data_IF_368359586687
#
_entry.id   IF_368359586687
#
_cell.length_a   1.000
_cell.length_b   1.000
_cell.length_c   1.000
_cell.angle_alpha   90.00
_cell.angle_beta   90.00
_cell.angle_gamma   90.00
#
_symmetry.space_group_name_H-M   'P 1'
#
loop_
_entity.id
_entity.type
_entity.pdbx_description
1 polymer ?
#
# COMPACT_ATOMS: atom_id res chain seq x y z
N UNK A 1 11.65 26.10 19.40
CA UNK A 1 13.02 25.74 20.21
C UNK A 1 13.96 24.98 18.99
N UNK A 2 14.96 25.35 18.81
CA UNK A 2 16.04 24.73 18.40
C UNK A 2 17.30 23.91 19.38
N UNK A 3 17.92 23.08 19.46
CA UNK A 3 18.82 22.45 19.95
C UNK A 3 19.48 21.08 19.20
N UNK A 4 20.82 20.45 19.70
CA UNK A 4 21.30 19.72 19.07
C UNK A 4 20.43 18.03 20.40
N UNK A 5 19.82 17.58 19.29
CA UNK A 5 19.31 16.23 19.90
C UNK A 5 20.17 15.28 20.19
N UNK A 6 19.45 14.33 21.07
CA UNK A 6 20.68 13.10 21.42
C UNK A 6 19.28 12.25 22.15
N UNK A 7 19.38 11.19 22.00
CA UNK A 7 18.72 10.15 22.54
C UNK A 7 18.24 10.11 24.14
N UNK A 8 19.00 10.58 25.12
CA UNK A 8 19.29 10.53 26.35
C UNK A 8 18.50 11.96 26.64
N UNK A 9 19.07 12.66 25.86
CA UNK A 9 17.99 14.34 26.14
C UNK A 9 16.47 14.15 26.04
N UNK A 10 16.37 13.32 24.61
CA UNK A 10 14.80 12.81 23.93
C UNK A 10 13.75 12.18 25.29
N UNK A 11 15.03 10.95 25.80
CA UNK A 11 13.94 9.99 26.65
C UNK A 11 13.64 11.12 27.65
N UNK A 12 14.82 11.58 28.58
CA UNK A 12 15.16 11.99 30.20
C UNK A 12 14.41 13.37 30.29
N UNK A 13 14.69 14.18 29.14
CA UNK A 13 14.53 16.12 29.36
C UNK A 13 13.14 16.34 28.78
N UNK A 14 12.74 15.69 27.80
CA UNK A 14 11.97 15.89 27.23
C UNK A 14 10.35 15.40 27.87
N UNK A 15 9.35 15.92 28.22
CA UNK A 15 8.21 15.71 28.52
C UNK A 15 6.89 16.81 28.42
N UNK A 16 6.05 15.98 28.25
CA UNK A 16 4.38 17.11 28.32
C UNK A 16 4.32 18.24 29.12
N UNK A 17 4.93 17.34 30.61
CA UNK A 17 4.59 18.55 31.95
C UNK A 17 5.83 19.16 32.22
N UNK A 18 7.02 19.73 31.30
CA UNK A 18 8.08 20.33 31.28
C UNK A 18 8.20 20.92 29.66
N UNK A 19 8.15 22.36 29.56
CA UNK A 19 8.54 22.66 28.36
C UNK A 19 9.76 23.51 27.91
N UNK A 20 10.42 23.33 27.30
CA UNK A 20 11.95 24.36 27.16
C UNK A 20 11.41 25.91 26.72
N UNK A 21 12.13 26.78 27.52
CA UNK A 21 11.90 28.05 27.06
C UNK A 21 13.42 28.65 27.08
N UNK A 22 13.60 29.92 27.19
CA UNK A 22 15.07 30.84 26.69
C UNK A 22 14.62 31.57 27.45
N UNK A 23 15.74 31.76 28.41
CA UNK A 23 15.63 32.46 29.38
C UNK A 23 15.63 33.56 28.97
N UNK A 24 16.17 34.77 30.08
CA UNK A 24 16.70 36.15 29.48
C UNK A 24 17.58 36.28 29.35
N UNK A 25 18.71 35.27 29.45
CA UNK A 25 20.03 35.85 29.25
C UNK A 25 20.11 34.56 27.72
N UNK A 26 19.00 33.69 27.15
CA UNK A 26 19.38 33.35 25.96
C UNK A 26 19.61 31.79 26.15
N UNK A 27 19.86 31.48 27.83
CA UNK A 27 20.02 29.60 28.27
C UNK A 27 18.91 29.02 27.91
N UNK A 28 18.75 28.04 27.64
CA UNK A 28 17.30 26.87 27.05
C UNK A 28 17.36 26.68 28.99
N UNK A 29 16.08 26.79 29.27
CA UNK A 29 15.54 26.01 30.92
C UNK A 29 14.31 25.66 30.38
N UNK A 30 14.16 25.11 31.09
CA UNK A 30 13.25 23.93 31.54
C UNK A 30 12.11 24.50 32.90
N UNK A 31 10.79 24.63 32.23
CA UNK A 31 9.86 25.00 33.15
C UNK A 31 8.37 24.21 32.59
N UNK A 32 7.94 24.46 34.41
CA UNK A 32 6.94 23.82 33.96
C UNK A 32 5.53 23.49 32.80
N UNK A 33 5.14 23.10 32.39
CA UNK A 33 4.35 23.26 31.67
C UNK A 33 2.51 23.37 31.85
N UNK A 34 1.79 23.69 32.49
CA UNK A 34 0.68 23.60 33.21
C UNK A 34 -0.18 23.33 32.58
N UNK A 35 -0.88 24.08 31.36
CA UNK A 35 -1.52 23.56 30.31
C UNK A 35 -1.23 22.65 29.25
N UNK A 36 -0.12 21.54 29.44
CA UNK A 36 0.42 20.62 29.06
C UNK A 36 0.49 20.60 27.43
N UNK A 37 0.41 21.84 27.20
CA UNK A 37 0.55 21.79 25.62
C UNK A 37 1.56 21.17 24.86
N UNK A 38 0.89 20.68 23.74
CA UNK A 38 1.82 19.77 23.08
C UNK A 38 3.49 21.05 22.43
N UNK A 39 4.03 20.87 22.56
CA UNK A 39 5.29 20.98 21.78
C UNK A 39 6.39 20.58 20.81
N UNK A 40 7.28 21.03 20.31
CA UNK A 40 8.11 20.65 18.86
C UNK A 40 9.39 20.97 19.58
N UNK A 41 10.47 20.33 19.44
CA UNK A 41 11.76 20.73 19.67
C UNK A 41 12.47 20.41 18.48
N UNK A 42 12.76 21.46 17.57
CA UNK A 42 13.42 21.05 16.27
C UNK A 42 14.96 20.91 16.60
N UNK A 43 15.74 19.74 16.13
CA UNK A 43 16.90 19.18 16.16
C UNK A 43 18.00 20.10 15.15
N UNK A 44 19.57 20.80 15.61
CA UNK A 44 20.39 21.49 14.95
C UNK A 44 21.67 20.80 15.05
N UNK A 45 21.89 19.23 14.84
CA UNK A 45 22.28 18.62 14.55
C UNK A 45 22.59 18.59 12.97
N UNK A 46 24.12 19.07 13.16
CA UNK A 46 24.47 19.27 11.39
C UNK A 46 24.17 18.02 10.26
N UNK A 47 24.09 17.17 10.74
CA UNK A 47 23.22 15.69 9.89
C UNK A 47 21.43 15.90 10.15
N UNK A 48 20.98 16.80 10.80
CA UNK A 48 19.47 16.77 10.73
C UNK A 48 19.25 17.47 9.83
N UNK A 49 17.90 16.86 8.61
CA UNK A 49 17.28 17.76 7.68
C UNK A 49 16.54 18.68 8.62
N UNK A 50 16.89 19.55 7.45
CA UNK A 50 16.07 21.00 8.41
C UNK A 50 14.29 20.87 8.05
N UNK A 51 13.54 21.46 9.61
CA UNK A 51 12.66 20.82 10.12
C UNK A 51 12.69 19.72 10.94
N UNK A 52 13.55 18.88 10.83
CA UNK A 52 13.65 17.35 11.64
C UNK A 52 12.85 18.22 13.27
N UNK A 53 12.76 17.05 14.41
CA UNK A 53 12.55 17.17 15.33
C UNK A 53 11.63 16.54 16.26
N UNK A 54 11.50 16.86 17.54
CA UNK A 54 10.63 15.92 18.57
C UNK A 54 9.21 16.80 18.54
N UNK A 55 8.15 15.53 18.62
CA UNK A 55 7.39 16.73 19.19
C UNK A 55 6.43 15.64 20.49
N UNK A 56 6.97 16.42 21.70
CA UNK A 56 6.36 16.10 23.31
C UNK A 56 4.79 16.24 22.87
N UNK A 57 4.31 14.69 23.35
CA UNK A 57 2.98 14.35 23.99
C UNK A 57 2.79 14.21 25.03
N UNK A 58 1.14 14.10 25.32
CA UNK A 58 1.01 13.23 26.69
C UNK A 58 1.16 11.82 26.80
N UNK A 59 1.00 11.40 25.68
CA UNK A 59 1.14 9.62 25.84
C UNK A 59 2.57 9.57 24.93
N UNK A 60 2.93 9.95 24.53
CA UNK A 60 4.32 9.36 22.97
C UNK A 60 5.14 10.58 23.04
N UNK A 61 6.21 10.53 22.72
CA UNK A 61 7.09 11.47 21.94
C UNK A 61 7.26 10.72 20.26
N UNK A 62 7.07 11.90 19.44
CA UNK A 62 7.22 11.82 18.58
C UNK A 62 7.94 12.00 17.31
N UNK A 63 8.76 11.62 16.69
CA UNK A 63 9.91 12.24 15.40
C UNK A 63 8.86 12.64 14.46
N UNK A 64 9.25 13.94 13.93
CA UNK A 64 8.10 14.76 12.95
C UNK A 64 9.49 15.73 11.97
N UNK A 65 9.09 15.66 10.90
CA UNK A 65 9.92 16.57 10.19
C UNK A 65 8.71 17.39 9.12
N UNK A 66 9.02 18.43 8.81
CA UNK A 66 8.30 19.63 8.34
C UNK A 66 9.40 20.06 7.33
N UNK A 67 9.02 20.32 5.85
CA UNK A 67 9.66 20.82 4.34
C UNK A 67 8.06 21.80 4.29
N UNK A 68 8.81 22.65 3.26
CA UNK A 68 8.25 23.89 2.65
C UNK A 68 8.39 23.15 1.68
N UNK A 69 7.04 22.89 0.83
CA UNK A 69 7.19 22.33 -0.60
C UNK A 69 6.44 23.77 -1.85
N UNK A 70 6.89 23.60 -2.93
CA UNK A 70 6.03 23.97 -4.25
C UNK A 70 4.54 23.84 -4.01
N UNK A 71 3.72 24.55 -4.18
CA UNK A 71 1.84 24.39 -4.36
C UNK A 71 1.86 23.81 -5.73
N UNK A 72 1.13 22.66 -5.65
CA UNK A 72 0.38 22.33 -7.11
C UNK A 72 -0.52 23.07 -7.61
N UNK A 73 -1.27 23.48 -6.64
CA UNK A 73 -2.68 24.42 -6.60
C UNK A 73 -2.48 25.85 -6.53
N UNK A 74 -2.94 26.77 -7.25
CA UNK A 74 -3.19 28.02 -7.92
C UNK A 74 -2.77 28.77 -8.94
N UNK A 75 -3.62 29.26 -9.83
CA UNK A 75 -3.55 30.13 -10.56
C UNK A 75 -2.80 31.35 -9.71
N UNK A 76 -1.73 31.91 -10.15
CA UNK A 76 -1.04 32.89 -9.97
C UNK A 76 -0.84 33.67 -10.81
N UNK A 77 -1.54 35.00 -10.94
CA UNK A 77 -1.17 36.38 -10.92
C UNK A 77 -0.32 36.64 -10.44
N UNK A 78 0.55 37.47 -11.27
CA UNK A 78 1.87 37.80 -10.99
C UNK A 78 2.83 37.45 -9.71
N UNK A 79 3.89 36.98 -9.75
CA UNK A 79 5.44 37.03 -8.52
C UNK A 79 4.87 36.03 -7.37
N UNK A 80 5.81 34.86 -7.47
CA UNK A 80 5.64 34.15 -6.95
C UNK A 80 5.01 32.77 -6.36
N UNK A 81 5.13 31.56 -6.71
CA UNK A 81 4.32 30.57 -6.51
C UNK A 81 4.16 30.15 -5.28
N UNK A 82 2.75 29.43 -4.77
CA UNK A 82 2.21 29.47 -3.37
C UNK A 82 3.64 27.98 -2.95
N UNK A 83 3.66 27.92 -1.70
CA UNK A 83 4.47 26.83 -1.22
C UNK A 83 3.91 26.96 0.44
N UNK A 84 3.52 25.17 0.08
CA UNK A 84 2.91 24.91 1.56
C UNK A 84 3.77 24.05 2.30
N UNK A 85 3.35 24.31 3.39
CA UNK A 85 4.17 23.89 4.62
C UNK A 85 3.59 22.02 5.04
N UNK A 86 4.48 20.89 4.45
CA UNK A 86 4.04 19.46 4.77
C UNK A 86 4.57 19.25 6.26
N UNK A 87 3.69 18.58 6.43
CA UNK A 87 4.00 18.08 8.31
C UNK A 87 3.91 16.53 8.37
N UNK A 88 5.17 15.83 8.53
CA UNK A 88 5.33 14.62 8.16
C UNK A 88 5.54 13.74 9.86
N UNK A 89 4.81 12.78 10.11
CA UNK A 89 5.55 12.22 11.45
C UNK A 89 6.44 10.58 11.25
N UNK A 90 7.80 10.74 11.52
CA UNK A 90 8.53 10.24 10.98
C UNK A 90 8.50 8.54 11.64
N UNK A 91 8.44 8.66 12.84
CA UNK A 91 7.99 7.48 13.83
C UNK A 91 7.94 7.59 15.91
N UNK A 92 8.06 6.99 16.49
CA UNK A 92 7.78 7.19 17.43
C UNK A 92 8.76 7.38 18.10
N UNK A 93 9.41 7.64 19.14
CA UNK A 93 11.20 7.27 20.03
C UNK A 93 11.58 6.47 19.92
N UNK A 94 11.04 5.90 20.57
CA UNK A 94 11.16 4.11 20.95
C UNK A 94 10.92 3.48 19.73
N UNK A 95 10.56 3.37 18.28
CA UNK A 95 10.72 2.80 17.06
C UNK A 95 11.82 2.80 16.67
N UNK A 96 13.06 3.51 17.11
CA UNK A 96 14.20 3.61 16.16
C UNK A 96 15.49 3.05 17.43
N UNK A 97 16.26 2.23 17.31
CA UNK A 97 17.40 1.99 18.27
C UNK A 97 18.55 3.50 18.37
N UNK A 98 18.76 4.58 17.68
CA UNK A 98 19.54 5.51 17.63
C UNK A 98 18.49 7.02 16.96
N UNK A 99 19.16 7.80 17.25
CA UNK A 99 18.59 9.12 16.44
C UNK A 99 19.14 9.38 14.89
N UNK A 100 20.27 8.70 14.64
CA UNK A 100 21.31 8.81 13.96
C UNK A 100 19.77 8.08 12.37
N UNK A 101 19.89 6.50 12.53
CA UNK A 101 18.61 5.84 11.65
C UNK A 101 17.12 6.90 11.40
N UNK A 102 17.14 7.46 12.94
CA UNK A 102 15.81 8.35 12.40
C UNK A 102 15.77 9.74 11.45
N UNK A 103 17.22 10.31 11.51
CA UNK A 103 17.46 11.38 10.69
C UNK A 103 17.82 10.68 9.80
N UNK A 104 18.21 9.55 9.08
CA UNK A 104 18.21 9.46 7.60
C UNK A 104 16.87 8.85 7.24
N UNK A 105 15.90 8.18 8.51
CA UNK A 105 14.32 7.98 7.41
C UNK A 105 13.55 9.19 7.51
N UNK A 106 13.92 10.53 8.23
CA UNK A 106 13.95 11.80 7.82
C UNK A 106 13.89 11.95 6.40
N UNK A 107 15.48 12.16 6.23
CA UNK A 107 15.85 12.42 4.78
C UNK A 107 15.15 12.05 3.61
N UNK A 108 14.52 10.63 3.74
CA UNK A 108 14.12 9.94 2.55
C UNK A 108 12.69 10.30 2.70
N UNK A 109 12.12 10.61 3.88
CA UNK A 109 10.99 11.33 3.80
C UNK A 109 10.73 12.76 2.93
N UNK A 110 11.78 13.51 3.06
CA UNK A 110 12.04 14.77 2.52
C UNK A 110 12.34 15.03 1.19
N UNK A 111 13.04 13.94 0.70
CA UNK A 111 13.28 13.54 -0.66
C UNK A 111 11.57 13.37 -1.15
N UNK A 112 11.44 12.32 -0.82
CA UNK A 112 9.37 11.79 -1.16
C UNK A 112 8.85 13.15 -1.43
N UNK A 113 8.64 14.21 -0.23
CA UNK A 113 7.90 14.82 -0.48
C UNK A 113 8.38 16.40 -1.35
N UNK A 114 9.73 16.54 -1.32
CA UNK A 114 9.86 17.45 -2.88
C UNK A 114 9.76 16.41 -4.34
N UNK A 115 9.63 15.50 -4.29
CA UNK A 115 9.24 14.84 -5.67
C UNK A 115 8.03 15.06 -5.63
N UNK A 116 7.17 14.57 -4.99
CA UNK A 116 5.80 14.05 -4.96
C UNK A 116 4.64 15.77 -4.74
N UNK A 117 5.37 16.34 -3.80
CA UNK A 117 4.53 17.60 -3.42
C UNK A 117 3.65 16.91 -2.15
N UNK A 118 3.45 15.67 -1.93
CA UNK A 118 2.85 15.07 -0.97
C UNK A 118 3.05 14.42 0.21
N UNK A 119 1.80 14.30 0.98
CA UNK A 119 2.65 13.40 2.34
C UNK A 119 2.57 12.17 2.11
N UNK A 120 4.27 12.07 2.10
CA UNK A 120 4.41 10.49 1.92
C UNK A 120 3.75 9.55 2.68
N UNK A 121 3.39 9.77 3.56
CA UNK A 121 2.83 8.34 5.05
C UNK A 121 1.33 8.53 4.30
N UNK A 122 0.36 9.59 3.63
CA UNK A 122 -0.31 9.22 2.96
C UNK A 122 -0.42 8.38 1.74
N UNK A 123 0.52 9.05 0.83
CA UNK A 123 0.54 8.02 -0.27
C UNK A 123 0.83 6.46 0.17
N UNK A 124 2.14 6.23 0.94
CA UNK A 124 2.66 4.97 1.90
C UNK A 124 1.04 4.09 2.01
N UNK A 125 -0.10 4.66 2.74
CA UNK A 125 -1.63 4.32 3.16
C UNK A 125 -2.06 3.75 1.66
N UNK A 126 -2.01 4.80 0.88
CA UNK A 126 -3.02 4.59 -0.09
C UNK A 126 -2.53 3.28 -1.06
N UNK A 127 -0.94 3.11 -1.37
CA UNK A 127 -0.76 1.59 -1.71
C UNK A 127 -1.42 1.01 -1.08
N UNK A 128 -0.39 0.37 0.27
CA UNK A 128 -0.42 -0.55 0.98
C UNK A 128 -2.30 -0.65 1.14
N UNK A 129 -3.18 0.14 0.72
CA UNK A 129 -4.35 -0.29 0.61
C UNK A 129 -4.65 -1.02 -0.87
N UNK A 130 -4.15 -0.40 -2.09
CA UNK A 130 -4.53 -0.58 -3.34
C UNK A 130 -3.85 -2.00 -3.46
N UNK A 131 -2.52 -2.41 -2.68
CA UNK A 131 -2.05 -3.62 -2.55
C UNK A 131 -3.12 -4.83 -2.02
N UNK A 132 -3.52 -4.34 -0.73
CA UNK A 132 -4.41 -5.29 -0.63
C UNK A 132 -5.49 -5.46 -0.68
N UNK A 133 -6.49 -4.41 -1.59
CA UNK A 133 -7.45 -4.79 -2.54
C UNK A 133 -7.45 -5.94 -3.35
N UNK A 134 -6.01 -5.55 -4.51
CA UNK A 134 -5.63 -5.97 -5.61
C UNK A 134 -5.48 -7.98 -4.95
N UNK A 135 -4.44 -7.97 -3.35
CA UNK A 135 -4.24 -9.31 -3.29
C UNK A 135 -5.85 -9.84 -2.51
N UNK A 136 -6.72 -9.62 -2.31
CA UNK A 136 -7.68 -9.73 -1.61
C UNK A 136 -8.52 -10.28 -3.14
N UNK A 137 -8.76 -9.44 -4.16
CA UNK A 137 -9.71 -9.52 -5.94
C UNK A 137 -8.41 -11.03 -6.52
N UNK A 138 -7.47 -11.03 -6.06
CA UNK A 138 -6.62 -12.51 -6.48
C UNK A 138 -7.17 -13.35 -5.85
N UNK A 139 -7.16 -13.52 -4.76
CA UNK A 139 -7.69 -14.39 -4.09
C UNK A 139 -9.02 -14.99 -4.50
N UNK A 140 -10.12 -13.79 -4.56
CA UNK A 140 -11.45 -13.78 -4.73
C UNK A 140 -11.68 -14.85 -6.11
N UNK A 141 -10.79 -14.30 -7.42
CA UNK A 141 -10.69 -15.14 -8.47
C UNK A 141 -10.03 -16.72 -8.43
N UNK A 142 -8.98 -16.56 -7.55
CA UNK A 142 -8.78 -18.17 -7.69
C UNK A 142 -9.78 -18.70 -7.05
N UNK A 143 -10.50 -18.52 -6.16
CA UNK A 143 -11.75 -19.33 -5.59
C UNK A 143 -12.84 -19.76 -6.64
N UNK A 144 -13.13 -18.32 -7.45
CA UNK A 144 -14.34 -18.77 -8.38
C UNK A 144 -13.86 -19.47 -9.41
N UNK A 145 -12.63 -19.50 -9.75
CA UNK A 145 -12.00 -20.71 -10.56
C UNK A 145 -12.07 -21.83 -10.71
N UNK A 146 -11.45 -21.93 -9.20
CA UNK A 146 -11.75 -23.61 -8.50
C UNK A 146 -12.95 -24.27 -8.43
N UNK A 147 -14.34 -23.39 -7.99
CA UNK A 147 -15.21 -23.47 -7.99
C UNK A 147 -15.97 -23.61 -9.29
N UNK A 148 -15.73 -23.14 -10.49
CA UNK A 148 -16.45 -23.13 -11.44
C UNK A 148 -15.87 -24.68 -12.30
N UNK A 149 -14.48 -25.09 -11.99
CA UNK A 149 -13.51 -26.10 -11.98
C UNK A 149 -14.85 -27.28 -11.79
N UNK A 150 -15.07 -27.38 -10.11
CA UNK A 150 -15.65 -28.34 -9.63
C UNK A 150 -16.92 -28.64 -10.34
N UNK A 151 -17.60 -27.46 -10.67
CA UNK A 151 -18.92 -27.39 -10.70
C UNK A 151 -18.70 -27.88 -12.22
N UNK A 152 -17.63 -27.85 -13.40
CA UNK A 152 -17.68 -28.25 -14.47
C UNK A 152 -16.97 -29.88 -14.46
N UNK A 153 -16.28 -30.68 -13.92
CA UNK A 153 -16.10 -32.17 -13.39
C UNK A 153 -17.52 -32.74 -13.04
N UNK A 154 -18.13 -32.12 -11.84
CA UNK A 154 -19.35 -32.56 -11.85
C UNK A 154 -20.55 -32.91 -13.16
N UNK A 155 -20.71 -31.60 -13.85
CA UNK A 155 -21.46 -31.54 -14.83
C UNK A 155 -20.77 -32.12 -16.19
N UNK A 156 -19.59 -32.91 -16.20
CA UNK A 156 -19.16 -33.96 -17.31
C UNK A 156 -19.18 -34.96 -17.06
N UNK A 157 -19.53 -35.51 -15.18
CA UNK A 157 -19.44 -37.01 -15.00
C UNK A 157 -21.37 -37.40 -14.89
N UNK A 158 -21.95 -35.76 -14.67
CA UNK A 158 -23.19 -36.54 -14.38
C UNK A 158 -23.69 -36.91 -16.45
N UNK A 159 -23.24 -35.84 -17.22
CA UNK A 159 -23.45 -36.02 -18.85
C UNK A 159 -22.49 -37.41 -19.38
N UNK A 160 -21.44 -38.05 -19.23
CA UNK A 160 -21.44 -39.54 -19.13
C UNK A 160 -21.77 -40.51 -18.57
N UNK A 161 -22.44 -40.12 -17.10
CA UNK A 161 -23.10 -40.96 -16.58
C UNK A 161 -24.60 -41.23 -17.15
N UNK A 162 -25.16 -40.23 -17.85
CA UNK A 162 -26.45 -40.32 -18.88
C UNK A 162 -26.12 -40.99 -20.04
N UNK A 163 -25.22 -40.12 -20.65
CA UNK A 163 -24.48 -40.80 -21.90
C UNK A 163 -24.38 -42.04 -22.33
N UNK A 164 -24.17 -43.31 -21.13
CA UNK A 164 -23.93 -44.24 -21.29
C UNK A 164 -25.22 -45.18 -20.96
N UNK A 165 -25.94 -44.68 -20.55
CA UNK A 165 -27.09 -45.34 -20.34
C UNK A 165 -28.47 -45.17 -21.36
N UNK A 166 -27.86 -43.97 -22.19
CA UNK A 166 -28.57 -43.73 -23.50
C UNK A 166 -27.86 -44.30 -24.95
N UNK A 167 -26.77 -44.87 -24.84
CA UNK A 167 -26.43 -45.74 -25.87
C UNK A 167 -25.81 -46.95 -25.96
N UNK A 168 -26.49 -47.90 -26.33
CA UNK A 168 -25.60 -49.32 -26.72
C UNK A 168 -24.83 -49.32 -27.32
N UNK A 169 -23.11 -48.73 -27.00
CA UNK A 169 -21.94 -48.56 -27.40
C UNK A 169 -21.59 -50.26 -27.71
N UNK A 170 -21.80 -50.56 -28.78
CA UNK A 170 -21.16 -51.80 -29.45
C UNK A 170 -19.53 -51.61 -29.39
N UNK A 171 -18.18 -52.23 -28.92
CA UNK A 171 -17.17 -51.92 -29.13
C UNK A 171 -16.79 -53.46 -30.19
N UNK A 172 -16.25 -52.86 -31.22
CA UNK A 172 -15.56 -53.82 -32.15
C UNK A 172 -14.27 -53.30 -32.31
N UNK A 173 -13.71 -53.99 -31.57
CA UNK A 173 -12.52 -54.38 -32.03
C UNK A 173 -11.51 -54.42 -33.16
N UNK A 174 -10.70 -53.55 -33.86
CA UNK A 174 -10.21 -53.60 -35.04
C UNK A 174 -8.74 -53.16 -34.76
N UNK A 175 -7.65 -53.56 -35.61
CA UNK A 175 -6.54 -53.86 -34.62
C UNK A 175 -5.85 -52.24 -35.06
N UNK A 176 -6.36 -50.87 -35.43
CA UNK A 176 -5.44 -50.02 -36.08
C UNK A 176 -6.31 -48.97 -35.20
N UNK A 177 -7.23 -48.69 -34.97
CA UNK A 177 -8.03 -47.39 -34.45
C UNK A 177 -9.32 -48.04 -33.80
N UNK A 178 -9.97 -47.31 -33.11
CA UNK A 178 -11.24 -47.18 -32.07
C UNK A 178 -12.00 -46.39 -32.96
N UNK A 179 -13.03 -47.12 -33.39
CA UNK A 179 -14.08 -46.53 -34.57
C UNK A 179 -15.46 -45.96 -33.56
N UNK A 180 -15.44 -44.85 -32.71
CA UNK A 180 -16.79 -44.68 -32.01
C UNK A 180 -18.02 -44.18 -33.36
N UNK A 181 -18.86 -45.01 -33.50
CA UNK A 181 -19.91 -44.46 -34.26
C UNK A 181 -21.18 -44.27 -33.54
N UNK A 182 -21.89 -42.97 -33.43
CA UNK A 182 -22.85 -42.42 -32.86
C UNK A 182 -24.26 -42.76 -34.02
N UNK A 183 -24.73 -43.34 -33.28
CA UNK A 183 -26.35 -43.97 -34.24
C UNK A 183 -26.87 -42.43 -33.54
N UNK A 184 -27.65 -41.78 -34.92
CA UNK A 184 -28.22 -40.51 -34.63
C UNK A 184 -27.44 -39.35 -34.59
N UNK A 185 -27.01 -38.63 -35.73
CA UNK A 185 -26.92 -36.99 -36.32
C UNK A 185 -27.15 -36.02 -35.36
N UNK A 186 -26.46 -35.64 -34.49
CA UNK A 186 -26.06 -34.21 -33.88
C UNK A 186 -24.51 -33.83 -33.26
N UNK A 187 -24.27 -33.13 -34.27
CA UNK A 187 -22.61 -32.46 -33.99
C UNK A 187 -22.39 -31.69 -32.73
N UNK A 188 -21.56 -31.98 -31.91
CA UNK A 188 -21.50 -31.44 -30.45
C UNK A 188 -20.32 -30.45 -30.72
N UNK A 189 -20.63 -29.29 -31.29
CA UNK A 189 -19.65 -27.88 -31.11
C UNK A 189 -19.94 -27.15 -30.12
N UNK A 190 -20.47 -28.27 -28.93
CA UNK A 190 -20.63 -26.83 -28.14
C UNK A 190 -19.52 -26.68 -26.42
N UNK A 191 -19.20 -28.14 -26.67
CA UNK A 191 -17.96 -28.30 -25.46
C UNK A 191 -16.69 -27.24 -25.89
N UNK A 192 -16.04 -26.80 -27.26
CA UNK A 192 -14.89 -26.31 -27.45
C UNK A 192 -14.93 -25.23 -27.07
N UNK A 193 -16.41 -24.35 -27.61
CA UNK A 193 -16.23 -23.14 -27.56
C UNK A 193 -16.87 -22.44 -26.14
N UNK A 194 -16.98 -22.67 -25.03
CA UNK A 194 -17.51 -22.35 -24.28
C UNK A 194 -15.81 -21.96 -23.39
N UNK A 195 -15.11 -23.26 -23.53
CA UNK A 195 -13.79 -22.99 -22.67
C UNK A 195 -12.90 -21.87 -23.17
N UNK A 196 -13.05 -21.91 -24.85
CA UNK A 196 -12.46 -20.73 -25.14
C UNK A 196 -12.88 -18.85 -24.96
N UNK A 197 -14.36 -19.40 -24.70
CA UNK A 197 -14.37 -17.54 -24.52
C UNK A 197 -14.56 -17.45 -22.80
N UNK A 198 -14.76 -18.40 -22.07
CA UNK A 198 -14.12 -17.98 -21.08
C UNK A 198 -13.11 -17.46 -20.37
N UNK A 199 -12.13 -18.27 -21.46
CA UNK A 199 -10.42 -18.06 -21.33
C UNK A 199 -9.92 -16.51 -21.78
N UNK A 200 -10.50 -16.09 -23.08
CA UNK A 200 -10.21 -14.99 -23.50
C UNK A 200 -10.58 -13.75 -23.45
N UNK A 201 -11.95 -13.68 -22.51
CA UNK A 201 -12.32 -13.04 -21.79
C UNK A 201 -11.87 -12.28 -20.56
N UNK A 202 -10.91 -12.99 -20.19
CA UNK A 202 -10.47 -13.35 -18.59
C UNK A 202 -8.95 -12.70 -18.72
N UNK A 203 -8.08 -13.42 -20.07
CA UNK A 203 -7.15 -12.56 -20.03
C UNK A 203 -7.60 -10.84 -20.61
N UNK A 204 -8.37 -10.58 -21.46
CA UNK A 204 -8.47 -9.41 -22.14
C UNK A 204 -8.71 -8.67 -20.87
N UNK A 205 -9.34 -9.07 -19.58
CA UNK A 205 -9.49 -8.40 -18.20
C UNK A 205 -8.27 -8.36 -17.52
N UNK A 206 -7.75 -9.27 -17.23
CA UNK A 206 -6.10 -9.42 -16.68
C UNK A 206 -5.38 -8.21 -17.43
N UNK A 207 -5.38 -8.55 -18.64
CA UNK A 207 -4.48 -7.18 -20.18
C UNK A 207 -5.11 -5.77 -19.38
N UNK A 208 -6.51 -5.51 -19.57
CA UNK A 208 -7.11 -4.33 -19.17
C UNK A 208 -6.78 -3.97 -17.69
N UNK A 209 -6.55 -4.58 -16.91
CA UNK A 209 -5.90 -4.01 -15.90
C UNK A 209 -4.80 -3.99 -15.34
N UNK A 210 -3.85 -4.86 -16.08
CA UNK A 210 -2.24 -4.64 -16.01
C UNK A 210 -2.39 -3.31 -17.23
N UNK A 211 -2.75 -3.16 -17.84
CA UNK A 211 -2.21 -1.58 -18.63
C UNK A 211 -2.61 -0.38 -18.29
N UNK A 212 -4.09 -0.50 -17.10
CA UNK A 212 -3.60 0.43 -15.87
C UNK A 212 -3.69 0.87 -14.97
N UNK A 213 -2.36 -0.26 -14.98
CA UNK A 213 -1.61 -0.35 -13.30
C UNK A 213 0.13 0.63 -14.28
N UNK A 214 0.13 0.98 -15.33
CA UNK A 214 1.32 1.35 -16.06
C UNK A 214 1.65 3.12 -16.15
N UNK A 215 0.21 3.87 -15.67
CA UNK A 215 0.18 5.32 -16.07
C UNK A 215 0.10 5.38 -14.60
#
# INVERSE_FOLDING_TARGET
>A
MKTTLSQPFIINKLSINVKSALSRSGKIVFEANPAQKLYIVFDDHREAPAGFGVKASLTKKTYVIQRRVASSDRNVSEGRKPSSVLKVKVGNVFDFPNIDETRQAARQLVQTMLATKRNPNKIKRETDASELKMRLLLKLCNCLILICSIQHQKLVALWTKNTWHSQSINFIPTATAIKIVLHEGKPIHFATTVIALSSDRYLELCDLYSSQAIE
#
